data_IF_583305393221
#
_entry.id   IF_583305393221
#
_cell.length_a   1.000
_cell.length_b   1.000
_cell.length_c   1.000
_cell.angle_alpha   90.00
_cell.angle_beta   90.00
_cell.angle_gamma   90.00
#
_symmetry.space_group_name_H-M   'P 1'
#
loop_
_entity.id
_entity.type
_entity.pdbx_description
1 polymer ?
#
# COMPACT_ATOMS: atom_id res chain seq x y z
N UNK A 1 4.95 2.58 -12.65
CA UNK A 1 4.95 1.76 -11.92
C UNK A 1 3.86 0.56 -11.79
N UNK A 2 4.36 -0.46 -12.74
CA UNK A 2 3.04 -1.77 -12.88
C UNK A 2 2.57 -2.41 -11.94
N UNK A 3 1.12 -2.29 -11.87
CA UNK A 3 0.76 -3.26 -10.53
C UNK A 3 0.71 -4.67 -10.76
N UNK A 4 1.25 -5.06 -12.30
CA UNK A 4 1.38 -6.65 -12.74
C UNK A 4 2.47 -6.79 -11.86
N UNK A 5 3.59 -6.05 -11.05
CA UNK A 5 4.35 -7.10 -10.36
C UNK A 5 3.74 -7.43 -8.84
N UNK A 6 2.78 -6.80 -8.51
CA UNK A 6 2.23 -7.18 -7.28
C UNK A 6 2.03 -8.60 -7.40
N UNK A 7 2.42 -9.77 -6.45
CA UNK A 7 1.98 -11.13 -6.25
C UNK A 7 0.65 -11.18 -5.85
N UNK A 8 -0.07 -12.17 -6.32
CA UNK A 8 -1.56 -12.75 -6.33
C UNK A 8 -1.53 -13.46 -4.78
N UNK A 9 -2.28 -13.86 -3.67
CA UNK A 9 -2.85 -14.79 -2.96
C UNK A 9 -1.53 -14.70 -1.63
N UNK A 10 -1.44 -13.36 -1.30
CA UNK A 10 -0.55 -12.99 -0.60
C UNK A 10 -1.86 -12.52 0.85
N UNK A 11 -1.82 -12.61 2.03
CA UNK A 11 -2.99 -12.57 3.13
C UNK A 11 -2.96 -10.60 3.06
N UNK A 12 -3.97 -10.14 2.97
CA UNK A 12 -4.43 -9.30 3.16
C UNK A 12 -3.75 -8.64 4.51
N UNK A 13 -3.11 -7.18 4.25
CA UNK A 13 -2.35 -6.49 5.62
C UNK A 13 -3.32 -6.24 6.39
N UNK A 14 -2.99 -5.21 7.76
CA UNK A 14 -3.89 -5.18 8.79
C UNK A 14 -5.14 -4.72 8.51
N UNK A 15 -4.94 -3.79 7.43
CA UNK A 15 -6.42 -3.02 6.66
C UNK A 15 -7.39 -3.49 5.72
N UNK A 16 -6.84 -5.21 5.82
CA UNK A 16 -7.71 -5.87 5.22
C UNK A 16 -7.56 -5.91 3.67
N UNK A 17 -6.96 -5.28 2.72
CA UNK A 17 -6.62 -5.21 1.34
C UNK A 17 -6.14 -5.78 0.94
N UNK A 18 -6.34 -6.47 0.14
CA UNK A 18 -5.87 -7.68 -0.76
C UNK A 18 -5.00 -6.82 -2.09
N UNK A 19 -3.76 -7.70 -3.07
CA UNK A 19 -3.38 -7.52 -3.57
C UNK A 19 -3.97 -7.31 -5.03
N UNK A 20 -4.72 -8.42 -4.88
CA UNK A 20 -6.15 -8.52 -6.11
C UNK A 20 -7.16 -7.17 -6.34
N UNK A 21 -7.45 -7.15 -4.84
CA UNK A 21 -8.61 -5.33 -4.72
C UNK A 21 -7.52 -4.21 -5.59
N UNK A 22 -6.75 -3.99 -4.80
CA UNK A 22 -5.13 -3.18 -5.57
C UNK A 22 -5.05 -3.12 -7.15
N UNK A 23 -5.19 -4.68 -7.77
CA UNK A 23 -5.35 -4.71 -8.82
C UNK A 23 -7.05 -4.39 -9.70
N UNK A 24 -7.65 -4.78 -9.46
CA UNK A 24 -9.18 -4.64 -9.80
C UNK A 24 -9.53 -3.28 -9.79
N UNK A 25 -8.88 -1.99 -9.22
CA UNK A 25 -8.77 -0.65 -9.66
C UNK A 25 -7.87 -0.31 -9.60
N UNK A 26 -7.23 0.26 -10.74
CA UNK A 26 -5.93 0.77 -10.90
C UNK A 26 -5.99 1.96 -11.05
N UNK A 27 -7.39 2.57 -11.69
CA UNK A 27 -6.95 4.07 -11.70
C UNK A 27 -7.34 5.12 -10.24
N UNK A 28 -8.13 4.39 -9.61
CA UNK A 28 -8.49 4.77 -8.13
C UNK A 28 -6.96 4.60 -7.55
N UNK A 29 -6.44 3.48 -7.71
CA UNK A 29 -5.48 3.20 -6.41
C UNK A 29 -4.14 4.00 -6.46
N UNK A 30 -4.40 4.63 -8.09
CA UNK A 30 -2.88 5.47 -9.00
C UNK A 30 -3.68 6.99 -8.63
N UNK A 31 -4.88 7.30 -8.35
CA UNK A 31 -5.28 8.56 -7.66
C UNK A 31 -5.16 8.73 -6.79
N UNK A 32 -5.41 7.82 -5.88
CA UNK A 32 -5.10 7.85 -4.42
C UNK A 32 -3.45 7.97 -4.35
N UNK A 33 -2.70 7.39 -4.56
CA UNK A 33 -0.87 7.36 -4.41
C UNK A 33 -1.01 8.52 -5.06
N UNK A 34 -1.17 8.99 -6.02
CA UNK A 34 -1.15 10.73 -6.19
C UNK A 34 -0.83 11.76 -5.72
N UNK A 35 -2.00 11.87 -4.90
CA UNK A 35 -2.74 12.85 -4.04
C UNK A 35 -1.99 12.65 -2.93
N UNK A 36 -1.42 11.32 -1.69
CA UNK A 36 -1.18 11.12 -1.20
C UNK A 36 0.82 11.67 -1.37
N UNK A 37 1.35 11.17 -2.27
CA UNK A 37 2.36 11.47 -2.78
C UNK A 37 3.25 13.29 -2.62
N UNK A 38 2.20 13.53 -3.51
CA UNK A 38 1.52 14.71 -3.44
C UNK A 38 1.47 16.07 -2.04
N UNK A 39 0.90 15.53 -1.58
CA UNK A 39 1.00 15.48 0.21
C UNK A 39 2.51 15.71 1.25
N UNK A 40 3.31 14.54 0.63
CA UNK A 40 4.40 13.90 1.24
C UNK A 40 5.10 15.11 0.56
N UNK A 41 5.24 15.67 -0.90
CA UNK A 41 5.98 16.15 -1.10
C UNK A 41 6.42 17.71 -0.63
N UNK A 42 4.77 18.48 -0.92
CA UNK A 42 4.76 19.80 -0.11
C UNK A 42 4.63 19.75 0.75
N UNK A 43 4.14 18.94 2.19
CA UNK A 43 4.34 18.82 3.71
C UNK A 43 5.78 18.43 4.40
N UNK A 44 6.64 17.44 3.10
CA UNK A 44 7.67 16.66 4.21
C UNK A 44 7.24 15.60 5.63
N UNK A 45 5.89 15.28 5.46
CA UNK A 45 5.16 15.09 6.51
C UNK A 45 5.05 13.29 6.18
N UNK A 46 5.53 12.24 6.37
CA UNK A 46 5.27 10.82 6.26
C UNK A 46 4.13 10.84 7.06
N UNK A 47 3.01 9.49 6.65
CA UNK A 47 1.90 9.08 7.19
C UNK A 47 2.97 8.17 8.93
N UNK A 48 2.15 8.82 10.16
CA UNK A 48 2.90 7.71 11.25
C UNK A 48 3.12 5.71 11.20
N UNK A 49 1.57 5.40 10.30
CA UNK A 49 1.75 4.31 10.01
C UNK A 49 3.04 3.71 9.41
N UNK A 50 3.68 4.62 8.36
CA UNK A 50 4.63 4.32 7.49
C UNK A 50 6.03 3.96 8.67
N UNK A 51 6.06 4.87 10.09
CA UNK A 51 6.99 5.29 10.99
C UNK A 51 7.03 3.83 11.74
N UNK A 52 5.85 2.86 11.52
CA UNK A 52 5.60 1.95 12.78
C UNK A 52 5.63 0.74 11.82
N UNK A 53 6.40 -0.04 12.07
CA UNK A 53 7.06 -1.74 10.89
C UNK A 53 6.43 -2.61 12.16
N UNK A 54 5.25 -3.26 11.25
CA UNK A 54 4.87 -4.78 11.92
C UNK A 54 5.48 -5.67 11.67
N UNK A 55 6.98 -6.42 12.56
CA UNK A 55 7.46 -8.01 12.44
C UNK A 55 6.44 -8.54 12.51
N UNK A 56 5.90 -9.49 11.59
CA UNK A 56 5.30 -10.86 11.54
C UNK A 56 6.04 -12.14 11.94
N UNK A 57 6.83 -12.23 13.14
CA UNK A 57 7.20 -13.89 12.71
C UNK A 57 5.88 -14.57 12.55
N UNK A 58 6.38 -15.40 11.76
CA UNK A 58 6.06 -17.04 10.71
C UNK A 58 6.62 -18.03 11.96
N UNK A 59 5.90 -18.11 12.58
CA UNK A 59 6.10 -19.65 13.43
C UNK A 59 6.20 -20.83 12.49
N UNK A 60 6.87 -21.99 12.58
CA UNK A 60 6.44 -22.96 11.45
C UNK A 60 5.45 -23.31 12.30
#
# INVERSE_FOLDING_TARGET
MTTRQIKNGKAAGPDNISSEALKADVAVTARILHILFNKIWDKEEVPRDWKEGFLVKKIP
#
